data_IF_631793186293
#
_entry.id   IF_631793186293
#
_cell.length_a   1.000
_cell.length_b   1.000
_cell.length_c   1.000
_cell.angle_alpha   90.00
_cell.angle_beta   90.00
_cell.angle_gamma   90.00
#
_symmetry.space_group_name_H-M   'P 1'
#
loop_
_entity.id
_entity.type
_entity.pdbx_description
1 polymer ?
#
# COMPACT_ATOMS: atom_id res chain seq x y z
N UNK A 1 -15.02 -0.33 9.11
CA UNK A 1 -16.14 -1.37 9.83
C UNK A 1 -17.48 -0.86 9.94
N UNK A 2 -18.00 -1.05 8.96
CA UNK A 2 -19.73 -0.62 8.84
C UNK A 2 -20.61 -0.72 9.97
N UNK A 3 -21.80 0.40 9.92
CA UNK A 3 -22.56 0.42 11.15
C UNK A 3 -23.50 -1.11 11.09
N UNK A 4 -23.17 -1.59 12.22
CA UNK A 4 -24.54 -2.92 12.24
C UNK A 4 -25.31 -1.73 13.44
N UNK A 5 -26.83 -2.29 13.11
CA UNK A 5 -28.10 -1.41 14.14
C UNK A 5 -27.79 -2.01 15.50
N UNK A 6 -27.30 -3.41 15.75
CA UNK A 6 -27.19 -3.73 17.05
C UNK A 6 -25.77 -4.42 17.26
N UNK A 7 -25.08 -4.28 18.44
CA UNK A 7 -23.83 -5.35 18.85
C UNK A 7 -22.49 -4.94 18.63
N UNK A 8 -22.77 -3.27 17.52
CA UNK A 8 -21.58 -2.91 17.34
C UNK A 8 -20.99 -2.36 17.81
N UNK A 9 -19.43 -1.95 18.17
CA UNK A 9 -18.66 -1.23 18.94
C UNK A 9 -19.26 0.44 18.76
N UNK A 10 -19.29 0.49 17.88
CA UNK A 10 -19.85 1.71 17.06
C UNK A 10 -21.50 1.93 18.28
N UNK A 11 -22.51 1.41 17.78
CA UNK A 11 -23.65 1.19 18.46
C UNK A 11 -23.80 1.57 19.98
N UNK A 12 -22.87 0.79 20.69
CA UNK A 12 -22.42 0.38 21.92
C UNK A 12 -21.73 1.49 22.72
N UNK A 13 -21.03 2.59 21.61
CA UNK A 13 -20.33 3.89 22.16
C UNK A 13 -21.56 4.78 21.68
N UNK A 14 -22.11 4.67 20.88
CA UNK A 14 -23.91 5.70 20.81
C UNK A 14 -24.75 5.64 22.17
N UNK A 15 -25.01 4.41 22.24
CA UNK A 15 -25.85 4.03 23.35
C UNK A 15 -25.28 4.73 25.15
N UNK A 16 -23.41 4.27 25.12
CA UNK A 16 -23.52 4.26 26.23
C UNK A 16 -23.15 5.71 27.02
N UNK A 17 -23.34 6.80 26.31
CA UNK A 17 -24.02 8.25 26.93
C UNK A 17 -24.26 8.90 25.58
N UNK A 18 -25.67 8.80 25.73
CA UNK A 18 -26.51 9.65 24.71
C UNK A 18 -26.91 11.21 24.91
N UNK A 19 -26.13 12.00 26.42
CA UNK A 19 -25.83 12.89 26.26
C UNK A 19 -24.92 13.98 25.81
N UNK A 20 -23.53 12.87 25.53
CA UNK A 20 -22.53 13.33 25.06
C UNK A 20 -21.98 13.80 23.70
N UNK A 21 -21.16 15.13 23.48
CA UNK A 21 -21.65 15.66 22.18
C UNK A 21 -20.02 14.54 21.58
N UNK A 22 -20.90 14.03 20.47
CA UNK A 22 -19.86 13.29 19.47
C UNK A 22 -19.03 13.68 18.33
N UNK A 23 -18.24 13.79 17.83
CA UNK A 23 -17.33 14.50 17.30
C UNK A 23 -16.35 12.86 15.93
N UNK A 24 -16.71 13.13 14.87
CA UNK A 24 -15.67 12.29 14.40
C UNK A 24 -14.62 13.08 13.14
N UNK A 25 -13.54 13.19 13.90
CA UNK A 25 -12.68 13.05 12.72
C UNK A 25 -12.04 11.92 11.79
N UNK A 26 -11.98 12.53 10.33
CA UNK A 26 -11.56 11.40 9.53
C UNK A 26 -11.03 12.06 8.53
N UNK A 27 -9.89 11.34 7.69
CA UNK A 27 -9.29 12.26 6.56
C UNK A 27 -9.94 11.05 5.51
N UNK A 28 -10.45 10.06 5.68
CA UNK A 28 -11.22 9.04 4.86
C UNK A 28 -12.88 9.11 5.19
N UNK A 29 -13.41 9.81 4.60
CA UNK A 29 -14.75 9.44 5.16
C UNK A 29 -15.72 8.38 4.25
N UNK A 30 -16.81 7.87 5.02
CA UNK A 30 -17.10 6.87 4.25
C UNK A 30 -18.30 7.15 3.51
N UNK A 31 -17.84 7.31 1.96
CA UNK A 31 -18.81 7.95 1.01
C UNK A 31 -19.93 6.88 0.45
N UNK A 32 -20.09 5.88 0.58
CA UNK A 32 -21.68 4.86 0.39
C UNK A 32 -22.48 5.02 1.06
N UNK A 33 -23.48 5.37 0.42
CA UNK A 33 -25.08 6.06 1.19
C UNK A 33 -25.47 4.82 2.35
N UNK A 34 -25.08 3.67 2.46
CA UNK A 34 -25.28 2.46 3.29
C UNK A 34 -24.06 2.93 4.68
N UNK A 35 -23.44 3.68 3.97
CA UNK A 35 -22.12 4.01 5.48
C UNK A 35 -21.76 5.23 5.50
N UNK A 36 -22.44 6.15 5.23
CA UNK A 36 -21.90 7.66 4.87
C UNK A 36 -22.29 8.01 6.55
N UNK A 37 -21.07 8.81 6.77
CA UNK A 37 -21.01 9.23 8.27
C UNK A 37 -21.63 10.33 8.76
N UNK A 38 -21.80 11.20 7.98
CA UNK A 38 -23.02 11.86 8.35
C UNK A 38 -24.29 11.74 9.10
N UNK A 39 -24.01 10.39 8.44
CA UNK A 39 -26.06 9.61 8.91
C UNK A 39 -25.60 9.27 10.50
N UNK A 40 -24.42 9.07 11.10
CA UNK A 40 -24.25 8.49 12.29
C UNK A 40 -23.63 9.93 13.13
N UNK A 41 -23.04 10.95 12.62
CA UNK A 41 -22.79 11.90 13.41
C UNK A 41 -23.18 13.41 12.95
N UNK A 42 -24.43 13.16 12.24
CA UNK A 42 -24.78 15.19 12.00
C UNK A 42 -24.07 15.45 11.14
N UNK A 43 -24.39 16.78 10.49
CA UNK A 43 -24.20 17.10 9.20
C UNK A 43 -22.41 17.54 9.20
N UNK A 44 -21.36 17.50 8.60
CA UNK A 44 -20.29 18.16 8.37
C UNK A 44 -19.72 19.42 9.36
N UNK A 45 -19.45 19.72 9.88
CA UNK A 45 -18.87 21.11 10.99
C UNK A 45 -17.94 22.05 10.01
N UNK A 46 -16.67 20.99 9.38
CA UNK A 46 -15.62 21.78 8.71
C UNK A 46 -15.36 20.94 7.44
N UNK A 47 -14.50 20.85 7.14
CA UNK A 47 -14.81 19.79 5.68
C UNK A 47 -12.88 20.65 5.07
N UNK A 48 -11.95 20.00 4.72
CA UNK A 48 -10.80 20.44 4.51
C UNK A 48 -10.05 18.99 3.07
N UNK A 49 -10.23 19.59 2.00
CA UNK A 49 -10.50 18.58 0.63
C UNK A 49 -9.20 18.47 0.42
N UNK A 50 -8.76 17.31 -0.28
CA UNK A 50 -7.54 16.87 -1.03
C UNK A 50 -6.94 17.81 -2.00
N UNK A 51 -7.51 18.81 -2.63
CA UNK A 51 -6.82 20.07 -3.57
C UNK A 51 -6.80 20.74 -3.00
N UNK A 52 -7.77 21.32 -1.97
CA UNK A 52 -6.73 22.25 -0.98
C UNK A 52 -5.60 21.87 -0.11
N UNK A 53 -5.77 20.82 0.21
CA UNK A 53 -4.58 19.88 0.79
C UNK A 53 -2.95 20.21 -0.07
N UNK A 54 -3.30 19.79 -1.01
CA UNK A 54 -2.45 20.11 -2.02
C UNK A 54 -1.81 21.23 -2.32
N UNK A 55 -2.65 22.42 -2.57
CA UNK A 55 -2.38 23.98 -2.86
C UNK A 55 -2.16 24.46 -1.58
N UNK A 56 -2.24 23.87 -0.24
CA UNK A 56 -1.51 24.36 1.25
C UNK A 56 -0.48 24.08 1.20
N UNK A 57 -0.24 22.62 0.33
CA UNK A 57 1.13 22.11 0.64
C UNK A 57 1.24 21.05 1.64
N UNK A 58 -0.13 20.46 2.33
CA UNK A 58 -0.33 19.48 3.18
C UNK A 58 -0.27 18.25 3.19
N UNK A 59 -0.36 17.99 1.38
CA UNK A 59 -0.36 16.71 0.90
C UNK A 59 0.21 16.56 -0.47
N UNK A 60 0.71 15.58 -0.88
CA UNK A 60 0.91 15.26 -2.68
C UNK A 60 0.18 14.92 -3.57
N UNK A 61 0.42 15.18 -4.39
CA UNK A 61 -1.28 14.38 -5.47
C UNK A 61 -0.08 13.37 -5.85
N UNK A 62 -0.87 11.70 -5.91
CA UNK A 62 -0.70 10.72 -5.93
C UNK A 62 -0.65 10.36 -7.79
N UNK A 63 0.63 9.37 -8.40
CA UNK A 63 0.68 9.08 -9.68
C UNK A 63 0.33 7.97 -9.82
N UNK A 64 -0.71 7.23 -10.45
CA UNK A 64 -0.86 5.87 -10.44
C UNK A 64 0.28 5.52 -11.98
N UNK A 65 1.43 4.53 -11.96
CA UNK A 65 2.08 3.98 -12.84
C UNK A 65 1.62 2.78 -13.05
N UNK A 66 2.07 2.22 -14.72
CA UNK A 66 1.90 0.70 -14.67
C UNK A 66 3.28 0.27 -14.38
N UNK A 67 3.76 -1.15 -14.65
CA UNK A 67 4.63 -1.87 -14.45
C UNK A 67 5.10 -1.71 -16.03
N UNK A 68 6.64 -1.61 -16.05
CA UNK A 68 7.19 -1.84 -17.58
C UNK A 68 6.30 -2.85 -18.27
N UNK A 69 7.14 -2.74 -19.65
CA UNK A 69 5.95 -3.92 -20.20
C UNK A 69 6.40 -5.10 -20.54
N UNK A 70 8.15 -4.93 -20.13
CA UNK A 70 9.12 -6.34 -20.21
C UNK A 70 8.85 -6.78 -18.96
N UNK A 71 8.23 -6.57 -17.78
CA UNK A 71 8.29 -7.09 -16.68
C UNK A 71 6.84 -7.89 -16.61
N UNK A 72 5.94 -6.94 -17.09
CA UNK A 72 4.06 -7.28 -17.36
C UNK A 72 4.01 -8.56 -18.11
N UNK A 73 4.71 -8.65 -18.91
CA UNK A 73 5.02 -9.51 -20.05
C UNK A 73 5.51 -10.75 -19.41
N UNK A 74 6.48 -10.72 -18.84
CA UNK A 74 6.92 -11.89 -17.88
C UNK A 74 6.00 -12.33 -16.83
N UNK A 75 5.50 -11.39 -15.91
CA UNK A 75 4.72 -11.90 -15.13
C UNK A 75 3.79 -12.54 -15.86
N UNK A 76 2.90 -12.11 -16.50
CA UNK A 76 1.60 -12.65 -17.10
C UNK A 76 2.04 -14.24 -17.93
N UNK A 77 2.72 -14.18 -18.35
CA UNK A 77 3.56 -15.29 -19.38
C UNK A 77 3.58 -16.62 -17.93
N UNK A 78 4.20 -16.14 -16.98
CA UNK A 78 4.59 -16.73 -15.69
C UNK A 78 3.15 -17.34 -15.40
N UNK A 79 2.36 -16.04 -15.11
CA UNK A 79 0.93 -16.43 -14.76
C UNK A 79 -0.28 -17.87 -15.28
N UNK A 80 -0.11 -17.29 -17.25
CA UNK A 80 -0.89 -18.36 -17.55
C UNK A 80 0.02 -19.71 -17.69
N UNK A 81 1.03 -19.34 -17.53
CA UNK A 81 1.65 -21.27 -17.19
C UNK A 81 1.32 -21.69 -16.21
N UNK A 82 1.28 -21.18 -15.06
CA UNK A 82 0.95 -21.28 -13.45
C UNK A 82 -0.39 -21.51 -13.92
N UNK A 83 -1.54 -20.93 -14.12
CA UNK A 83 -2.79 -20.95 -14.07
C UNK A 83 -3.65 -22.31 -15.15
N UNK A 84 -2.59 -22.79 -15.73
CA UNK A 84 -2.50 -23.70 -17.17
C UNK A 84 -2.60 -25.07 -15.99
N UNK A 85 -1.54 -24.85 -15.09
CA UNK A 85 -1.33 -26.05 -14.54
C UNK A 85 -2.55 -25.99 -13.23
N UNK A 86 -2.43 -25.40 -12.74
CA UNK A 86 -3.39 -25.21 -11.66
C UNK A 86 -4.90 -25.74 -12.16
N UNK A 87 -5.49 -25.13 -13.11
CA UNK A 87 -6.59 -25.82 -13.57
C UNK A 87 -6.63 -27.43 -14.12
N UNK A 88 -5.13 -27.72 -14.23
CA UNK A 88 -5.48 -29.54 -14.14
C UNK A 88 -5.27 -29.75 -12.94
N UNK A 89 -4.80 -29.49 -11.56
CA UNK A 89 -4.43 -29.51 -10.33
C UNK A 89 -5.62 -29.84 -8.82
N UNK A 90 -6.70 -28.87 -9.53
CA UNK A 90 -7.92 -28.48 -8.56
C UNK A 90 -7.29 -27.22 -7.68
N UNK A 91 -6.11 -26.64 -7.80
CA UNK A 91 -5.29 -25.89 -7.03
C UNK A 91 -5.27 -24.28 -6.62
N UNK A 92 -5.74 -23.56 -5.57
CA UNK A 92 -6.50 -22.41 -5.27
C UNK A 92 -5.62 -21.10 -6.35
N UNK A 93 -5.97 -20.13 -7.25
CA UNK A 93 -5.72 -19.39 -7.47
C UNK A 93 -4.48 -18.55 -6.68
N UNK A 94 -4.65 -18.55 -5.56
CA UNK A 94 -3.62 -17.38 -4.84
C UNK A 94 -2.40 -18.75 -4.76
N UNK A 95 -2.02 -19.41 -5.17
CA UNK A 95 -0.94 -20.33 -5.37
C UNK A 95 -0.04 -20.18 -6.32
N UNK A 96 -0.58 -19.16 -7.29
CA UNK A 96 -0.18 -18.59 -8.76
C UNK A 96 0.79 -17.38 -8.20
N UNK A 97 0.22 -16.58 -7.71
CA UNK A 97 0.93 -15.83 -7.28
C UNK A 97 1.78 -15.92 -5.70
N UNK A 98 1.98 -16.91 -5.33
CA UNK A 98 2.73 -17.62 -4.33
C UNK A 98 3.60 -18.46 -4.63
N UNK A 99 4.23 -18.81 -5.92
CA UNK A 99 5.21 -19.99 -6.95
C UNK A 99 6.37 -18.91 -6.69
N UNK A 100 7.23 -19.38 -6.82
CA UNK A 100 8.90 -18.99 -6.56
C UNK A 100 9.23 -18.72 -7.59
N UNK A 101 8.69 -18.67 -8.87
CA UNK A 101 8.99 -17.75 -10.69
C UNK A 101 8.17 -16.68 -10.47
N UNK A 102 6.66 -17.14 -9.28
CA UNK A 102 6.33 -15.11 -9.88
C UNK A 102 7.00 -14.15 -8.85
N UNK A 103 7.14 -14.96 -7.41
CA UNK A 103 7.61 -14.19 -6.66
C UNK A 103 9.17 -13.42 -6.77
N UNK A 104 10.34 -14.25 -7.73
CA UNK A 104 11.35 -13.70 -7.85
C UNK A 104 11.37 -13.00 -8.89
N UNK A 105 10.39 -12.79 -9.89
CA UNK A 105 10.35 -12.02 -11.02
C UNK A 105 9.59 -10.88 -10.65
N UNK A 106 8.44 -10.67 -9.60
CA UNK A 106 8.23 -9.74 -9.00
C UNK A 106 9.08 -8.65 -8.10
N UNK A 107 10.04 -9.34 -7.68
CA UNK A 107 10.97 -9.02 -6.69
C UNK A 107 12.52 -8.67 -7.78
N UNK A 108 12.56 -8.98 -8.51
CA UNK A 108 13.22 -8.37 -9.01
C UNK A 108 12.84 -6.94 -10.18
N UNK A 109 11.43 -7.19 -10.45
CA UNK A 109 11.36 -5.35 -10.63
C UNK A 109 11.37 -4.50 -9.65
N UNK A 110 10.16 -5.30 -8.26
CA UNK A 110 10.73 -4.29 -7.10
C UNK A 110 12.13 -3.62 -6.92
N UNK A 111 13.11 -4.49 -6.96
CA UNK A 111 14.20 -4.16 -6.30
C UNK A 111 14.81 -2.72 -7.59
N UNK A 112 14.98 -3.56 -8.52
CA UNK A 112 15.13 -2.89 -9.71
C UNK A 112 14.50 -1.53 -10.43
N UNK A 113 13.10 -1.15 -9.63
CA UNK A 113 12.56 -0.14 -9.67
C UNK A 113 12.95 1.01 -8.86
N UNK A 114 12.83 0.58 -7.38
CA UNK A 114 13.13 1.40 -6.08
C UNK A 114 14.52 2.06 -6.27
N UNK A 115 15.35 1.20 -6.49
CA UNK A 115 16.78 1.87 -7.56
C UNK A 115 16.83 2.78 -8.24
N UNK A 116 16.09 2.42 -9.27
CA UNK A 116 15.99 3.82 -10.41
C UNK A 116 15.55 4.99 -10.10
N UNK A 117 14.12 4.35 -9.29
CA UNK A 117 13.42 5.63 -8.51
C UNK A 117 14.47 6.32 -8.00
N UNK A 118 15.10 6.45 -6.86
CA UNK A 118 15.90 7.00 -5.93
C UNK A 118 16.89 7.33 -7.26
N UNK A 119 17.79 6.97 -7.81
CA UNK A 119 18.92 7.59 -8.48
C UNK A 119 18.03 8.78 -9.51
N UNK A 120 17.12 8.54 -10.17
CA UNK A 120 16.28 9.51 -11.13
C UNK A 120 15.88 10.75 -10.25
N UNK A 121 15.39 10.52 -8.64
CA UNK A 121 15.14 11.51 -7.47
C UNK A 121 16.47 12.26 -6.74
N UNK A 122 17.42 11.37 -7.07
CA UNK A 122 18.72 11.78 -6.41
C UNK A 122 18.44 11.78 -5.24
N UNK A 123 17.87 11.24 -4.79
CA UNK A 123 17.25 11.09 -3.36
C UNK A 123 17.28 9.06 -2.66
N UNK A 124 18.71 9.16 -1.95
CA UNK A 124 18.87 7.47 -1.28
C UNK A 124 18.13 7.17 -0.27
N UNK A 125 17.40 8.40 0.29
CA UNK A 125 16.35 8.18 1.70
C UNK A 125 14.81 7.83 1.24
N UNK A 126 14.69 7.88 -0.01
CA UNK A 126 12.59 7.52 -0.40
C UNK A 126 13.05 5.94 -0.14
N UNK A 127 11.36 5.62 0.40
CA UNK A 127 11.51 4.76 0.82
C UNK A 127 10.26 4.25 -0.20
N UNK A 128 10.02 2.29 -0.41
CA UNK A 128 8.99 1.94 -0.51
C UNK A 128 8.30 0.83 0.42
N UNK A 129 6.65 0.78 -0.40
CA UNK A 129 5.91 -0.31 0.10
C UNK A 129 5.59 -1.23 -0.70
N UNK A 130 5.39 -2.61 -0.50
CA UNK A 130 4.83 -3.87 -1.05
C UNK A 130 3.70 -4.09 -0.63
N UNK A 131 2.49 -4.40 -0.71
CA UNK A 131 0.82 -4.71 -0.40
C UNK A 131 0.84 -5.73 -1.09
N UNK A 132 1.08 -7.06 -0.56
CA UNK A 132 0.97 -8.60 -1.28
C UNK A 132 -0.33 -8.89 -1.06
N UNK A 133 -0.65 -9.85 -1.99
CA UNK A 133 -1.94 -10.24 -2.42
C UNK A 133 -2.25 -11.69 -1.24
N UNK A 134 -0.94 -12.26 -0.92
CA UNK A 134 -1.28 -12.70 0.44
C UNK A 134 0.28 -12.98 1.57
N UNK A 135 -0.52 -12.99 2.84
CA UNK A 135 0.67 -13.39 3.94
C UNK A 135 1.73 -14.38 3.26
N UNK A 136 2.06 -15.55 2.77
CA UNK A 136 2.68 -16.39 2.06
C UNK A 136 3.47 -15.50 1.30
N UNK A 137 3.28 -15.11 0.17
CA UNK A 137 3.58 -14.31 -0.94
C UNK A 137 4.74 -13.18 -0.32
N UNK A 138 4.24 -12.14 0.46
CA UNK A 138 5.08 -11.71 1.50
C UNK A 138 6.38 -12.08 2.41
N UNK A 139 5.94 -13.28 3.03
CA UNK A 139 7.31 -14.12 3.28
C UNK A 139 8.69 -14.67 2.54
N UNK A 140 7.72 -15.13 1.14
CA UNK A 140 8.23 -15.55 0.15
C UNK A 140 9.12 -14.45 -0.58
N UNK A 141 8.40 -13.52 -0.37
CA UNK A 141 9.51 -12.26 -1.12
C UNK A 141 10.42 -11.45 -0.51
N UNK A 142 10.18 -11.66 0.86
CA UNK A 142 11.30 -10.77 2.32
C UNK A 142 12.33 -12.49 2.14
N UNK A 143 11.94 -13.50 2.19
CA UNK A 143 13.06 -15.03 2.12
C UNK A 143 14.29 -14.71 0.86
N UNK A 144 13.80 -14.22 -0.52
CA UNK A 144 14.09 -13.86 -1.60
C UNK A 144 14.81 -12.71 -1.79
N UNK A 145 14.68 -11.72 -0.91
CA UNK A 145 15.56 -11.08 -1.28
C UNK A 145 16.55 -10.48 -1.27
N UNK A 146 17.28 -10.84 -0.65
CA UNK A 146 18.94 -11.23 -0.65
C UNK A 146 19.41 -11.73 -1.67
N UNK A 147 18.82 -12.65 -1.98
CA UNK A 147 19.37 -13.53 -3.23
C UNK A 147 19.01 -13.10 -4.39
N UNK A 148 17.56 -12.28 -4.86
CA UNK A 148 17.71 -11.42 -5.69
C UNK A 148 18.16 -10.44 -6.05
N UNK A 149 18.28 -9.46 -4.68
CA UNK A 149 19.50 -8.20 -4.96
C UNK A 149 21.15 -8.53 -4.94
N UNK A 150 21.67 -9.54 -4.68
CA UNK A 150 22.38 -9.81 -4.83
C UNK A 150 22.82 -10.30 -6.97
N UNK A 151 21.68 -11.41 -7.17
CA UNK A 151 21.70 -11.32 -8.55
C UNK A 151 21.97 -10.12 -9.68
N UNK A 152 20.94 -9.63 -9.16
CA UNK A 152 21.06 -7.76 -9.91
C UNK A 152 22.36 -7.02 -9.90
N UNK A 153 23.05 -6.99 -8.58
CA UNK A 153 24.01 -6.46 -8.37
C UNK A 153 25.40 -7.11 -9.20
N UNK A 154 25.41 -8.52 -9.90
CA UNK A 154 26.50 -8.82 -10.50
C UNK A 154 26.70 -8.09 -11.78
N UNK A 155 26.10 -8.06 -12.62
CA UNK A 155 25.71 -6.95 -13.58
C UNK A 155 25.57 -5.68 -13.66
N UNK A 156 25.33 -4.77 -12.13
CA UNK A 156 25.50 -3.82 -12.26
C UNK A 156 26.66 -2.71 -11.66
N UNK A 157 26.22 -1.73 -12.81
CA UNK A 157 27.92 -1.28 -12.63
C UNK A 157 27.68 -0.21 -11.02
N UNK A 158 26.82 -0.09 -10.44
CA UNK A 158 26.37 0.78 -9.13
C UNK A 158 26.49 -0.22 -8.28
N UNK A 159 27.12 -0.73 -7.40
CA UNK A 159 26.26 -1.71 -6.08
C UNK A 159 25.41 -1.01 -4.90
N UNK A 160 23.99 -1.28 -5.15
CA UNK A 160 23.59 -0.80 -3.90
C UNK A 160 22.71 -1.55 -2.89
N UNK A 161 22.99 -1.72 -1.84
CA UNK A 161 22.21 -2.84 -0.96
C UNK A 161 20.78 -1.99 -0.87
N UNK A 162 19.75 -2.27 -1.02
CA UNK A 162 18.35 -2.23 0.08
C UNK A 162 18.34 -3.15 0.77
N UNK A 163 17.58 -2.98 1.83
CA UNK A 163 17.05 -3.66 3.05
C UNK A 163 15.64 -3.52 2.91
N UNK A 164 15.15 -4.92 3.09
CA UNK A 164 13.98 -4.91 3.22
C UNK A 164 13.09 -5.60 4.90
N UNK A 165 11.59 -4.82 5.24
CA UNK A 165 11.70 -5.30 7.04
C UNK A 165 10.03 -6.07 6.53
N UNK A 166 9.88 -6.88 6.98
CA UNK A 166 8.68 -7.85 6.95
C UNK A 166 7.73 -7.54 7.87
N UNK A 167 6.54 -7.27 7.54
CA UNK A 167 5.61 -6.35 9.15
C UNK A 167 3.94 -7.21 8.36
N UNK A 168 3.77 -8.10 9.29
CA UNK A 168 2.67 -9.52 9.02
C UNK A 168 2.42 -9.68 10.89
N UNK A 169 0.98 -9.41 10.74
CA UNK A 169 0.30 -9.68 12.51
C UNK A 169 0.87 -11.10 12.40
N UNK A 170 1.18 -11.62 12.13
CA UNK A 170 1.05 -13.52 12.84
C UNK A 170 2.98 -13.92 12.59
N UNK A 171 3.54 -12.78 12.26
CA UNK A 171 4.92 -12.96 12.26
C UNK A 171 5.84 -12.71 13.52
N UNK A 172 5.26 -11.87 13.90
CA UNK A 172 6.43 -11.41 15.21
C UNK A 172 5.45 -10.37 16.11
N UNK A 173 6.03 -10.32 17.57
CA UNK A 173 5.79 -9.36 18.28
C UNK A 173 5.19 -8.24 17.95
N UNK A 174 4.50 -7.16 18.37
CA UNK A 174 4.99 -6.22 18.46
C UNK A 174 5.88 -5.10 18.56
N UNK A 175 6.86 -5.57 19.53
CA UNK A 175 8.05 -4.68 20.02
C UNK A 175 8.65 -4.88 18.60
N UNK A 176 8.67 -6.00 18.07
CA UNK A 176 9.84 -6.52 16.14
C UNK A 176 8.99 -5.50 15.54
N UNK A 177 7.63 -5.80 15.32
CA UNK A 177 7.18 -4.78 14.35
C UNK A 177 7.43 -3.28 14.48
N UNK A 178 6.98 -2.56 15.77
CA UNK A 178 7.24 -1.49 15.72
C UNK A 178 8.88 -1.13 15.92
N UNK A 179 9.70 -1.61 16.21
CA UNK A 179 11.23 -1.83 15.81
C UNK A 179 11.70 -1.47 14.20
N UNK A 180 11.03 -2.83 13.34
CA UNK A 180 10.96 -2.87 11.99
C UNK A 180 10.36 -1.19 11.24
N UNK A 181 9.06 -1.25 11.47
CA UNK A 181 8.56 0.29 10.97
C UNK A 181 9.40 1.85 11.52
N UNK A 182 10.16 1.60 12.95
CA UNK A 182 11.01 3.05 13.14
C UNK A 182 12.39 2.83 12.52
N UNK A 183 12.65 1.64 12.09
CA UNK A 183 14.00 1.26 11.30
C UNK A 183 13.82 2.42 10.09
N UNK A 184 12.21 1.65 9.56
CA UNK A 184 11.48 2.37 8.28
C UNK A 184 12.19 4.19 8.55
N UNK A 185 10.82 4.55 9.39
CA UNK A 185 10.44 5.42 9.39
C UNK A 185 11.70 6.86 10.34
N UNK A 186 12.22 6.05 11.00
CA UNK A 186 13.59 7.33 11.51
C UNK A 186 14.69 6.86 11.53
N UNK A 187 15.21 5.98 11.49
CA UNK A 187 16.35 5.49 11.29
C UNK A 187 17.05 5.10 9.99
N UNK A 188 16.51 5.09 9.31
CA UNK A 188 16.12 4.58 7.33
C UNK A 188 17.58 3.32 7.37
N UNK A 189 17.48 2.73 8.23
CA UNK A 189 17.98 1.29 7.98
C UNK A 189 17.35 0.43 7.40
N UNK A 190 15.71 0.43 6.84
CA UNK A 190 14.79 -0.30 6.13
C UNK A 190 14.88 0.38 4.67
N UNK A 191 14.90 0.32 3.44
CA UNK A 191 14.54 0.63 2.73
C UNK A 191 12.80 0.43 2.05
N UNK A 192 12.79 -0.90 2.09
CA UNK A 192 11.00 -1.35 1.66
C UNK A 192 10.49 -1.91 2.81
N UNK A 193 9.55 -1.51 2.60
CA UNK A 193 8.02 -2.81 3.41
C UNK A 193 7.66 -3.79 3.02
N UNK A 194 7.72 -4.57 3.43
CA UNK A 194 6.43 -5.89 2.64
C UNK A 194 5.44 -6.66 3.30
N UNK A 195 4.39 -6.19 3.19
CA UNK A 195 3.20 -5.99 4.08
C UNK A 195 1.92 -7.17 3.43
N UNK A 196 0.80 -7.60 4.36
CA UNK A 196 -0.13 -7.98 3.46
C UNK A 196 -1.26 -6.89 4.06
N UNK A 197 -2.02 -6.97 5.88
CA UNK A 197 -2.60 -6.28 5.98
C UNK A 197 -2.14 -5.25 6.77
N UNK A 198 -1.04 -5.32 6.99
CA UNK A 198 -0.88 -3.95 8.35
C UNK A 198 -0.38 -2.88 7.41
N UNK A 199 -0.03 -1.66 8.43
CA UNK A 199 0.32 -0.45 7.64
C UNK A 199 -0.89 -0.22 6.80
N UNK A 200 -1.73 -0.48 6.58
CA UNK A 200 -2.66 0.14 5.53
C UNK A 200 -3.47 1.17 6.09
N UNK A 201 -3.69 1.57 7.55
CA UNK A 201 -4.74 2.43 8.32
C UNK A 201 -3.50 2.64 9.29
N UNK A 202 -3.31 4.11 9.58
CA UNK A 202 -2.34 4.55 11.05
C UNK A 202 -1.13 5.12 10.75
N UNK A 203 -0.61 4.04 9.58
CA UNK A 203 1.06 4.28 9.09
C UNK A 203 1.20 5.70 8.71
N UNK A 204 2.49 6.34 8.76
CA UNK A 204 3.00 7.50 8.70
C UNK A 204 4.19 6.92 8.94
N UNK A 205 4.80 7.85 7.60
CA UNK A 205 6.28 7.83 7.28
C UNK A 205 6.71 8.86 5.63
N UNK A 206 6.85 10.02 5.95
CA UNK A 206 6.65 11.08 4.44
C UNK A 206 7.96 10.55 3.76
N UNK A 207 8.51 9.84 4.06
CA UNK A 207 9.70 9.02 3.20
C UNK A 207 9.26 7.91 2.17
N UNK A 208 7.88 7.44 2.62
CA UNK A 208 7.30 6.39 1.76
C UNK A 208 6.50 7.26 0.43
N UNK A 209 7.23 7.44 -0.88
CA UNK A 209 6.89 7.71 -1.93
C UNK A 209 6.40 6.70 -3.08
N UNK A 210 7.22 5.19 -3.15
CA UNK A 210 6.84 4.56 -4.07
C UNK A 210 6.23 2.90 -3.37
N UNK A 211 4.63 2.89 -3.35
CA UNK A 211 4.16 1.73 -3.01
C UNK A 211 4.09 0.80 -4.62
N UNK A 212 4.06 -0.36 -4.25
CA UNK A 212 3.61 -1.24 -5.40
C UNK A 212 2.74 -2.14 -4.95
N UNK A 213 1.86 -2.03 -5.54
CA UNK A 213 0.18 -2.62 -5.24
C UNK A 213 0.21 -3.58 -6.27
N UNK A 214 -0.02 -4.85 -5.21
CA UNK A 214 0.00 -6.54 -5.40
C UNK A 214 -1.27 -6.96 -5.06
N UNK A 215 -2.43 -6.41 -4.88
CA UNK A 215 -3.86 -6.73 -4.39
C UNK A 215 -4.87 -5.80 -4.72
N UNK A 216 -5.99 -6.36 -4.94
CA UNK A 216 -6.99 -5.82 -5.64
C UNK A 216 -7.56 -5.28 -4.31
N UNK A 217 -7.63 -3.83 -3.67
CA UNK A 217 -8.39 -3.26 -2.98
C UNK A 217 -9.39 -2.36 -3.58
N UNK A 218 -10.84 -1.77 -2.85
CA UNK A 218 -11.44 -0.79 -3.43
C UNK A 218 -11.73 0.68 -2.38
N UNK A 219 -12.73 1.00 -3.02
CA UNK A 219 -13.13 2.06 -1.96
C UNK A 219 -12.34 2.79 -0.89
N UNK A 220 -12.98 2.56 0.43
CA UNK A 220 -12.30 3.37 1.52
C UNK A 220 -10.61 2.50 1.95
N UNK A 221 -10.65 1.28 1.52
CA UNK A 221 -9.31 0.72 1.96
C UNK A 221 -8.94 0.77 0.91
N UNK A 222 -8.64 1.19 -0.60
CA UNK A 222 -7.54 1.08 -1.35
C UNK A 222 -7.37 2.88 -1.00
N UNK A 223 -8.34 3.87 -0.81
CA UNK A 223 -8.21 5.35 -0.33
C UNK A 223 -7.08 5.55 0.64
N UNK A 224 -7.38 4.70 2.02
CA UNK A 224 -6.34 4.64 2.77
C UNK A 224 -5.19 3.85 2.28
N UNK A 225 -4.72 3.24 2.09
CA UNK A 225 -3.51 2.41 1.20
C UNK A 225 -2.95 3.39 0.24
N UNK A 226 -3.55 3.69 -0.63
CA UNK A 226 -2.55 5.19 -1.28
C UNK A 226 -2.17 6.13 -0.92
N UNK A 227 -3.19 6.67 0.50
CA UNK A 227 -2.56 8.04 0.77
C UNK A 227 -1.82 7.59 1.46
N UNK A 228 -1.02 6.79 1.80
CA UNK A 228 0.33 6.48 2.35
C UNK A 228 1.97 7.08 1.68
N UNK A 229 1.32 7.39 0.43
CA UNK A 229 2.47 7.90 -0.50
C UNK A 229 2.49 9.54 -0.76
N UNK A 230 1.22 9.88 -0.15
CA UNK A 230 0.69 11.72 -0.55
C UNK A 230 1.12 12.27 0.56
N UNK A 231 2.47 11.75 1.81
CA UNK A 231 3.05 13.15 2.89
C UNK A 231 3.82 14.09 2.27
N UNK A 232 3.71 15.15 2.16
CA UNK A 232 5.66 16.42 2.01
C UNK A 232 6.65 15.28 2.80
N UNK A 233 7.72 15.40 1.20
CA UNK A 233 8.78 14.72 2.17
C UNK A 233 9.89 15.28 1.21
N UNK A 234 10.87 16.38 2.21
CA UNK A 234 11.93 16.83 1.25
C UNK A 234 11.01 18.02 0.08
N UNK A 235 11.97 17.68 -1.42
CA UNK A 235 11.14 18.30 -2.88
C UNK A 235 10.41 17.75 -3.45
N UNK A 236 10.12 16.24 -2.82
CA UNK A 236 9.12 15.69 -3.74
C UNK A 236 7.58 16.14 -3.65
N UNK A 237 7.59 16.01 -4.97
CA UNK A 237 6.01 16.90 -5.09
C UNK A 237 5.04 15.88 -5.58
N UNK A 238 5.25 14.36 -5.53
CA UNK A 238 4.43 13.44 -5.88
C UNK A 238 4.75 11.94 -5.01
N UNK A 239 3.60 11.35 -4.81
CA UNK A 239 3.77 10.10 -4.29
C UNK A 239 3.52 9.37 -5.54
N UNK A 240 4.05 7.57 -5.60
CA UNK A 240 3.53 6.52 -6.57
C UNK A 240 2.97 5.76 -6.24
N UNK A 241 2.05 5.13 -7.34
CA UNK A 241 1.89 3.73 -6.84
C UNK A 241 1.35 3.11 -7.84
N UNK A 242 2.85 2.01 -8.09
CA UNK A 242 2.45 0.93 -9.37
C UNK A 242 2.08 -0.26 -9.18
N UNK A 243 1.25 -0.71 -10.15
CA UNK A 243 -0.12 -0.94 -10.43
C UNK A 243 0.10 -2.53 -10.52
N UNK A 244 0.14 -3.73 -10.08
CA UNK A 244 0.42 -4.88 -10.29
C UNK A 244 -1.08 -5.96 -10.43
N UNK A 245 -2.39 -5.23 -9.42
CA UNK A 245 -3.45 -5.79 -9.37
C UNK A 245 -4.43 -5.29 -10.44
N UNK A 246 -3.90 -4.54 -11.34
CA UNK A 246 -4.61 -4.17 -12.37
C UNK A 246 -5.94 -3.62 -11.74
N UNK A 247 -5.35 -2.68 -10.79
CA UNK A 247 -6.67 -1.60 -10.10
C UNK A 247 -6.85 -0.22 -10.51
N UNK A 248 -6.61 -0.18 -11.85
CA UNK A 248 -6.59 1.13 -12.70
C UNK A 248 -8.22 1.59 -12.51
N UNK A 249 -9.24 1.11 -13.02
CA UNK A 249 -10.59 1.67 -12.97
C UNK A 249 -11.00 1.89 -11.01
N UNK A 250 -10.83 0.85 -9.91
CA UNK A 250 -11.03 1.51 -8.90
C UNK A 250 -10.36 2.65 -8.56
N UNK A 251 -9.23 2.71 -9.03
CA UNK A 251 -7.85 3.40 -8.44
C UNK A 251 -8.94 5.26 -9.17
N UNK A 252 -9.17 5.12 -10.29
CA UNK A 252 -10.09 5.90 -10.96
C UNK A 252 -11.54 6.86 -10.55
N UNK A 253 -12.31 5.88 -10.40
CA UNK A 253 -13.40 5.90 -9.15
C UNK A 253 -13.28 6.34 -7.80
N UNK A 254 -12.16 5.52 -7.11
CA UNK A 254 -11.91 6.56 -6.04
C UNK A 254 -11.33 7.64 -6.12
N UNK A 255 -10.38 7.70 -6.78
CA UNK A 255 -9.70 9.06 -7.14
C UNK A 255 -10.70 10.24 -7.13
N UNK A 256 -12.07 9.89 -8.23
CA UNK A 256 -12.84 10.79 -8.88
C UNK A 256 -13.99 10.95 -7.55
N UNK A 257 -14.21 9.76 -6.60
CA UNK A 257 -15.17 10.08 -5.65
C UNK A 257 -14.50 10.77 -4.66
N UNK A 258 -12.98 10.65 -4.23
CA UNK A 258 -12.28 11.37 -3.47
C UNK A 258 -12.90 12.85 -3.58
N UNK A 259 -12.38 13.27 -5.21
CA UNK A 259 -12.39 14.65 -5.61
C UNK A 259 -13.60 15.25 -5.71
N UNK A 260 -14.76 14.15 -5.89
CA UNK A 260 -16.26 14.99 -6.11
C UNK A 260 -17.26 14.80 -4.75
N UNK A 261 -16.31 14.32 -3.51
CA UNK A 261 -17.19 15.17 -2.45
C UNK A 261 -16.62 16.08 -2.12
N UNK A 262 -15.91 16.91 -3.00
CA UNK A 262 -15.84 18.36 -2.91
C UNK A 262 -16.85 19.25 -4.20
#
# INVERSE_FOLDING_TARGET
RGYKPEGSFLANLLDADQNAIKIALTGTPLLKEERESWRVFGNYLHTYYYDKSILDGYTLKIIREDIETQYRDKLSEIYEKLETLVEKKDVKKNQIVEHDNYVKELLRYIISDLKKFRQIQGDNTLGGMVICETSEQARKLFAYFDEIQSELNKDASVKSHLKAGLVLYDSDDKETRDTIVNNFKKNMTIDILIVYNMLLTGFDAPRLKRLYFGRKLKDHNLLQAITRVNRPYKDNKYGYVIDFANIKKNFEETNEAYLREL
#
